data_IF_155545535229
#
_entry.id   IF_155545535229
#
_cell.length_a   1.000
_cell.length_b   1.000
_cell.length_c   1.000
_cell.angle_alpha   90.00
_cell.angle_beta   90.00
_cell.angle_gamma   90.00
#
_symmetry.space_group_name_H-M   'P 1'
#
loop_
_entity.id
_entity.type
_entity.pdbx_description
1 polymer ?
#
# COMPACT_ATOMS: atom_id res chain seq x y z
N UNK A 1 10.28 -14.01 1.43
CA UNK A 1 10.22 -15.56 0.51
C UNK A 1 10.36 -16.40 1.71
N UNK A 2 11.30 -16.59 2.80
CA UNK A 2 10.78 -17.63 2.85
C UNK A 2 9.07 -18.16 4.07
N UNK A 3 8.95 -17.40 3.88
CA UNK A 3 7.13 -17.36 4.86
C UNK A 3 5.98 -17.47 3.65
N UNK A 4 6.35 -16.95 2.53
CA UNK A 4 5.94 -17.12 0.99
C UNK A 4 5.93 -18.26 0.34
N UNK A 5 6.79 -18.95 0.48
CA UNK A 5 7.24 -20.26 0.06
C UNK A 5 6.26 -21.32 0.81
N UNK A 6 6.70 -21.26 2.33
CA UNK A 6 5.15 -22.25 2.99
C UNK A 6 4.23 -21.97 3.43
N UNK A 7 3.41 -20.70 2.76
CA UNK A 7 2.31 -20.82 2.48
C UNK A 7 1.89 -21.49 1.47
N UNK A 8 2.69 -21.16 0.59
CA UNK A 8 2.44 -21.56 -0.75
C UNK A 8 2.56 -23.61 -0.86
N UNK A 9 3.53 -24.05 0.24
CA UNK A 9 3.88 -25.24 0.02
C UNK A 9 2.29 -26.10 1.01
N UNK A 10 1.73 -25.00 1.55
CA UNK A 10 0.72 -25.00 2.52
C UNK A 10 -0.95 -25.10 1.63
N UNK A 11 -0.91 -24.45 0.32
CA UNK A 11 -1.78 -25.11 -0.81
C UNK A 11 -2.70 -23.49 -0.97
N UNK A 12 -1.63 -22.43 -0.72
CA UNK A 12 -1.67 -20.57 -1.17
C UNK A 12 -1.69 -20.61 -2.56
N UNK A 13 -2.48 -20.25 -3.19
CA UNK A 13 -2.28 -20.15 -4.84
C UNK A 13 -2.40 -18.83 -5.55
N UNK A 14 -2.51 -17.83 -4.24
CA UNK A 14 -2.82 -16.62 -4.57
C UNK A 14 -2.52 -15.91 -3.07
N UNK A 15 -2.18 -14.61 -3.50
CA UNK A 15 -1.90 -13.71 -1.71
C UNK A 15 -2.15 -12.39 -2.11
N UNK A 16 -2.55 -11.75 -1.17
CA UNK A 16 -2.34 -10.19 -1.27
C UNK A 16 -1.29 -10.28 -0.41
N UNK A 17 -0.45 -8.79 -0.33
CA UNK A 17 0.74 -8.25 0.17
C UNK A 17 0.26 -6.98 0.14
N UNK A 18 0.45 -6.12 1.47
CA UNK A 18 -0.03 -5.20 2.06
C UNK A 18 1.72 -4.14 2.45
N UNK A 19 1.71 -2.98 1.94
CA UNK A 19 2.76 -1.90 2.65
C UNK A 19 1.97 -1.44 3.79
N UNK A 20 2.54 -0.18 3.93
CA UNK A 20 1.74 0.53 5.52
C UNK A 20 2.68 0.79 6.92
N UNK A 21 3.94 -0.18 6.51
CA UNK A 21 4.89 -0.23 7.41
C UNK A 21 5.76 1.07 7.96
N UNK A 22 5.93 1.25 6.44
CA UNK A 22 7.04 2.64 6.52
C UNK A 22 6.74 4.09 6.90
N UNK A 23 5.61 4.29 6.72
CA UNK A 23 5.07 5.76 6.87
C UNK A 23 5.86 6.76 6.62
N UNK A 24 6.38 6.86 5.47
CA UNK A 24 7.03 7.69 4.32
C UNK A 24 7.08 7.64 3.01
N UNK A 25 7.49 8.16 1.90
CA UNK A 25 7.68 7.77 1.09
C UNK A 25 8.42 6.94 0.70
N UNK A 26 9.73 7.07 1.22
CA UNK A 26 10.62 6.46 0.56
C UNK A 26 10.24 4.72 0.95
N UNK A 27 9.96 4.52 2.06
CA UNK A 27 9.71 3.24 2.78
C UNK A 27 8.58 2.44 2.52
N UNK A 28 7.61 3.27 2.14
CA UNK A 28 6.44 2.55 1.49
C UNK A 28 6.80 2.44 -0.12
N UNK A 29 6.95 3.06 -0.61
CA UNK A 29 7.91 2.45 -2.24
C UNK A 29 8.94 1.54 -2.07
N UNK A 30 9.91 1.03 -0.91
CA UNK A 30 10.52 0.14 -0.41
C UNK A 30 10.51 -1.48 -0.78
N UNK A 31 9.06 -1.00 0.73
CA UNK A 31 8.01 -2.36 0.69
C UNK A 31 7.23 -2.18 -0.58
N UNK A 32 6.77 -1.86 -1.13
CA UNK A 32 6.05 -1.89 -2.71
C UNK A 32 7.23 -2.56 -3.61
N UNK A 33 8.18 -2.20 -3.34
CA UNK A 33 9.19 -3.35 -4.99
C UNK A 33 9.49 -3.90 -4.85
N UNK A 34 9.64 -4.04 -3.02
CA UNK A 34 10.10 -5.52 -2.35
C UNK A 34 9.06 -6.55 -2.83
N UNK A 35 7.87 -6.44 -2.82
CA UNK A 35 6.37 -6.97 -3.36
C UNK A 35 6.59 -7.41 -4.84
N UNK A 36 6.88 -6.10 -5.21
CA UNK A 36 6.95 -6.23 -7.45
C UNK A 36 8.27 -7.78 -7.41
N UNK A 37 9.22 -7.60 -6.78
CA UNK A 37 10.37 -8.82 -6.90
C UNK A 37 10.37 -10.09 -6.78
N UNK A 38 8.71 -10.47 -5.33
CA UNK A 38 8.31 -11.17 -5.55
C UNK A 38 7.46 -11.81 -6.02
N UNK A 39 6.26 -10.99 -7.07
CA UNK A 39 5.82 -11.36 -7.68
C UNK A 39 6.05 -12.32 -9.09
N UNK A 40 7.26 -11.42 -9.55
CA UNK A 40 8.59 -11.65 -10.07
C UNK A 40 9.02 -13.49 -10.27
N UNK A 41 9.07 -13.63 -9.01
CA UNK A 41 10.43 -14.69 -8.47
C UNK A 41 8.96 -16.05 -7.95
N UNK A 42 8.00 -16.03 -7.99
CA UNK A 42 7.16 -16.36 -6.52
C UNK A 42 5.67 -17.28 -7.84
N UNK A 43 5.93 -19.02 -7.20
CA UNK A 43 4.94 -19.22 -8.26
C UNK A 43 3.63 -19.05 -7.86
N UNK A 44 3.30 -18.62 -7.00
CA UNK A 44 1.77 -17.78 -6.28
C UNK A 44 1.67 -16.87 -7.18
N UNK A 45 0.21 -16.48 -7.26
CA UNK A 45 -0.30 -14.90 -7.88
C UNK A 45 -0.40 -14.17 -6.34
N UNK A 46 0.66 -12.67 -6.70
CA UNK A 46 0.67 -11.79 -5.49
C UNK A 46 0.10 -10.81 -6.18
N UNK A 47 -0.81 -10.19 -5.43
CA UNK A 47 -1.17 -8.87 -5.46
C UNK A 47 -1.03 -7.92 -4.58
N UNK A 48 -0.16 -6.93 -5.14
CA UNK A 48 0.34 -5.92 -4.08
C UNK A 48 -0.81 -4.51 -3.52
N UNK A 49 -0.51 -4.34 -2.59
CA UNK A 49 -2.01 -3.27 -2.15
C UNK A 49 -0.95 -1.78 -1.56
N UNK A 50 -1.23 -0.88 -1.68
CA UNK A 50 -0.67 0.15 -0.90
C UNK A 50 -1.42 0.40 0.42
N UNK A 51 -1.08 0.57 1.40
CA UNK A 51 -1.92 1.17 2.51
C UNK A 51 -0.77 2.08 3.41
N UNK A 52 -0.36 3.01 2.03
CA UNK A 52 0.17 4.14 3.29
C UNK A 52 -0.31 4.53 4.47
N UNK A 53 -1.70 4.77 4.23
CA UNK A 53 -2.58 5.29 4.95
C UNK A 53 -3.01 3.98 6.42
N UNK A 54 -1.81 3.82 6.72
CA UNK A 54 -1.95 2.84 8.27
C UNK A 54 -2.25 3.32 9.38
N UNK A 55 -1.49 3.81 9.44
CA UNK A 55 -1.45 5.53 10.97
C UNK A 55 -0.60 6.44 10.37
N UNK A 56 -0.66 7.63 11.29
CA UNK A 56 -0.35 8.77 11.06
C UNK A 56 1.26 8.71 11.69
N UNK A 57 2.13 9.16 10.71
CA UNK A 57 3.57 8.98 11.17
C UNK A 57 4.24 9.85 12.10
N UNK A 58 5.24 9.67 13.47
CA UNK A 58 5.09 10.59 14.18
C UNK A 58 5.71 11.86 13.87
N UNK A 59 5.40 12.74 14.23
CA UNK A 59 5.86 14.26 14.03
C UNK A 59 4.76 14.79 12.96
N UNK A 60 4.01 14.25 12.51
CA UNK A 60 3.03 14.75 11.60
C UNK A 60 2.13 14.93 12.22
N UNK A 61 0.79 16.40 12.24
CA UNK A 61 -0.50 16.02 11.85
C UNK A 61 -1.13 15.22 10.80
N UNK A 62 -2.43 14.73 11.61
CA UNK A 62 -3.61 14.14 10.38
C UNK A 62 -3.68 14.81 8.83
N UNK A 63 -3.59 15.50 8.99
CA UNK A 63 -3.58 16.48 7.20
C UNK A 63 -2.38 16.25 6.77
N UNK A 64 -1.06 16.46 7.72
CA UNK A 64 -0.13 16.77 6.78
C UNK A 64 0.14 15.42 6.09
N UNK A 65 -0.56 14.28 7.08
CA UNK A 65 0.03 13.13 6.01
C UNK A 65 -0.90 12.24 5.33
N UNK A 66 -2.14 12.81 5.43
CA UNK A 66 -2.94 12.48 4.33
C UNK A 66 -2.54 13.45 3.37
N UNK A 67 -2.49 14.67 3.07
CA UNK A 67 -1.81 15.36 2.42
C UNK A 67 -0.38 14.64 1.18
N UNK A 68 0.39 13.96 2.21
CA UNK A 68 1.74 13.54 1.99
C UNK A 68 0.97 11.57 1.34
N UNK A 69 0.03 11.61 1.72
CA UNK A 69 -0.58 10.30 0.98
C UNK A 69 -0.79 10.60 -0.65
N UNK A 70 -1.52 11.81 -0.65
CA UNK A 70 -2.28 12.48 -1.72
C UNK A 70 -1.56 13.01 -2.86
N UNK A 71 -0.33 14.02 -2.19
CA UNK A 71 0.15 14.21 -3.20
C UNK A 71 1.41 14.17 -3.52
N UNK A 72 2.02 13.02 -2.55
CA UNK A 72 3.38 12.67 -3.39
C UNK A 72 3.79 10.83 -3.35
N UNK A 73 2.75 10.06 -2.45
CA UNK A 73 2.97 8.95 -2.07
C UNK A 73 2.22 8.32 -3.40
N UNK A 74 0.71 8.34 -3.50
CA UNK A 74 0.26 7.93 -4.96
C UNK A 74 0.24 8.05 -6.06
N UNK A 75 0.76 9.28 -6.44
CA UNK A 75 1.58 9.99 -7.42
C UNK A 75 2.61 9.06 -8.07
N UNK A 76 3.11 8.69 -7.08
CA UNK A 76 4.44 7.85 -6.80
C UNK A 76 4.57 6.27 -7.12
N UNK A 77 3.47 6.05 -6.37
CA UNK A 77 2.96 4.62 -6.50
C UNK A 77 2.14 4.30 -7.57
N UNK A 78 1.81 5.11 -7.94
CA UNK A 78 0.52 5.23 -9.60
C UNK A 78 1.90 4.80 -10.83
N UNK A 79 2.53 6.00 -10.98
CA UNK A 79 3.38 6.46 -12.19
C UNK A 79 5.40 5.16 -11.98
N UNK A 80 4.78 4.45 -11.01
CA UNK A 80 5.84 3.09 -10.96
C UNK A 80 5.00 1.67 -11.28
N UNK A 81 4.00 2.00 -11.05
CA UNK A 81 2.86 0.90 -11.21
C UNK A 81 3.40 -0.18 -10.36
N UNK A 82 3.09 0.15 -8.71
CA UNK A 82 3.47 -1.01 -7.92
C UNK A 82 2.72 -1.01 -6.98
N UNK A 83 1.41 -0.49 -7.25
CA UNK A 83 0.31 -1.47 -6.47
C UNK A 83 -0.60 -1.62 -7.80
N UNK A 84 -1.62 -2.56 -7.29
CA UNK A 84 -2.81 -2.56 -8.10
C UNK A 84 -4.03 -2.19 -7.40
N UNK A 85 -4.07 -2.28 -5.69
CA UNK A 85 -4.69 -2.10 -4.91
C UNK A 85 -4.40 -0.91 -4.02
N UNK A 86 -5.18 -0.08 -3.78
CA UNK A 86 -4.81 0.92 -2.19
C UNK A 86 -6.32 0.49 -0.94
N UNK A 87 -5.64 0.66 -0.24
CA UNK A 87 -6.31 0.36 0.86
C UNK A 87 -6.08 1.97 2.00
N UNK A 88 -7.23 1.25 3.10
CA UNK A 88 -7.22 2.81 3.64
C UNK A 88 -7.37 2.24 4.84
N UNK A 89 -7.18 2.61 6.81
CA UNK A 89 -7.42 2.24 7.63
C UNK A 89 -8.58 3.01 8.17
N UNK A 90 -10.19 2.89 8.07
CA UNK A 90 -10.75 3.79 7.98
C UNK A 90 -11.59 3.38 9.54
N UNK A 91 -10.96 3.74 10.91
CA UNK A 91 -11.65 3.45 11.98
C UNK A 91 -11.66 4.91 12.94
N UNK A 92 -12.17 4.64 13.97
CA UNK A 92 -11.93 5.26 15.10
C UNK A 92 -10.52 5.97 15.42
N UNK A 93 -9.91 6.94 15.34
CA UNK A 93 -8.57 7.04 16.18
C UNK A 93 -7.06 6.65 14.70
N UNK A 94 -7.93 6.55 13.47
CA UNK A 94 -7.06 6.47 12.42
C UNK A 94 -7.54 7.64 11.41
N UNK A 95 -8.07 6.88 10.26
CA UNK A 95 -8.40 7.92 8.77
C UNK A 95 -10.12 7.98 9.36
N UNK A 96 -10.66 9.14 9.11
CA UNK A 96 -11.71 9.45 8.49
C UNK A 96 -12.75 9.00 7.44
N UNK A 97 -14.18 8.61 7.16
CA UNK A 97 -14.53 8.61 5.52
C UNK A 97 -14.25 9.74 4.94
N UNK A 98 -14.09 11.00 5.33
CA UNK A 98 -13.59 11.77 4.23
C UNK A 98 -12.24 11.47 3.52
N UNK A 99 -11.58 11.48 4.95
CA UNK A 99 -10.09 11.49 4.31
C UNK A 99 -9.99 9.90 3.42
N UNK A 100 -10.57 9.18 4.03
CA UNK A 100 -10.74 7.67 3.17
C UNK A 100 -11.25 7.57 1.51
N UNK A 101 -12.64 9.12 1.06
CA UNK A 101 -12.97 9.12 -0.12
C UNK A 101 -11.94 10.01 -0.78
N UNK A 102 -11.11 10.94 0.09
CA UNK A 102 -10.09 11.66 -0.98
C UNK A 102 -8.76 10.78 -1.18
N UNK A 103 -8.73 9.85 -0.62
CA UNK A 103 -7.46 8.96 -0.85
C UNK A 103 -7.76 7.76 -1.98
N UNK A 104 -9.07 7.44 -1.81
CA UNK A 104 -9.24 6.70 -2.96
C UNK A 104 -9.62 6.92 -4.21
N UNK A 105 -10.17 8.53 -4.32
CA UNK A 105 -10.05 9.24 -5.26
C UNK A 105 -9.10 9.53 -6.28
N UNK A 106 -8.12 9.63 -5.41
CA UNK A 106 -6.86 9.96 -5.88
C UNK A 106 -5.98 9.04 -6.35
N UNK A 107 -6.30 7.62 -5.78
CA UNK A 107 -5.89 6.43 -6.09
C UNK A 107 -6.42 6.12 -7.38
N UNK A 108 -7.23 6.03 -7.73
CA UNK A 108 -8.63 6.27 -8.78
C UNK A 108 -7.73 6.86 -9.91
N UNK A 109 -7.80 8.12 -9.98
CA UNK A 109 -6.81 8.96 -10.92
C UNK A 109 -5.68 8.39 -11.57
N UNK A 110 -4.95 7.84 -10.80
CA UNK A 110 -3.74 6.54 -11.36
C UNK A 110 -4.11 4.83 -11.97
N UNK A 111 -5.45 4.80 -12.20
CA UNK A 111 -5.88 3.42 -12.18
C UNK A 111 -5.28 2.52 -11.27
N UNK A 112 -5.34 2.82 -10.06
CA UNK A 112 -5.49 1.54 -8.95
C UNK A 112 -7.04 1.50 -7.89
N UNK A 113 -6.90 0.86 -7.39
CA UNK A 113 -8.30 0.30 -6.96
C UNK A 113 -8.23 0.49 -5.82
#
# INVERSE_FOLDING_TARGET
>A
MMRLNEVIQKGTGCIEIKSGYGLNLEDELKMLRVIQRMKETSKAKIVSTFLGAHAVARGMSQEEYVKLIIDEMIPEVGRQKLADFVDVFCDHGFFTPTETARILEAAATWGMR
#
